data_IF_012437167607
#
_entry.id   IF_012437167607
#
_cell.length_a   1.000
_cell.length_b   1.000
_cell.length_c   1.000
_cell.angle_alpha   90.00
_cell.angle_beta   90.00
_cell.angle_gamma   90.00
#
_symmetry.space_group_name_H-M   'P 1'
#
loop_
_entity.id
_entity.type
_entity.pdbx_description
1 polymer ?
#
# COMPACT_ATOMS: atom_id res chain seq x y z
N UNK A 1 13.12 -15.91 22.05
CA UNK A 1 12.53 -14.55 21.96
C UNK A 1 11.42 -14.03 22.38
N UNK A 2 11.31 -12.90 23.91
CA UNK A 2 10.32 -12.48 23.48
C UNK A 2 9.76 -12.13 22.64
N UNK A 3 8.18 -12.30 22.09
CA UNK A 3 7.40 -11.76 21.30
C UNK A 3 7.70 -9.78 21.68
N UNK A 4 7.89 -9.47 21.38
CA UNK A 4 7.77 -7.73 21.57
C UNK A 4 6.47 -7.37 21.10
N UNK A 5 5.48 -6.76 22.21
CA UNK A 5 4.22 -6.20 21.94
C UNK A 5 4.43 -5.29 20.74
N UNK A 6 4.05 -5.76 19.84
CA UNK A 6 4.14 -4.74 18.25
C UNK A 6 2.42 -4.71 18.11
N UNK A 7 2.59 -3.35 19.16
CA UNK A 7 1.06 -2.41 18.74
C UNK A 7 1.31 -1.53 18.06
N UNK A 8 0.20 -0.89 17.09
CA UNK A 8 -0.21 -0.30 16.41
C UNK A 8 -0.28 0.90 17.01
N UNK A 9 0.38 2.05 16.56
CA UNK A 9 0.42 3.39 16.92
C UNK A 9 -0.07 4.11 15.88
N UNK A 10 -0.89 5.32 16.18
CA UNK A 10 -0.69 6.59 15.38
C UNK A 10 0.00 6.96 14.85
N UNK A 11 0.26 7.88 13.42
CA UNK A 11 0.98 8.04 12.52
C UNK A 11 1.69 9.48 13.28
N UNK A 12 2.69 10.04 12.95
CA UNK A 12 3.68 10.85 13.53
C UNK A 12 2.73 12.22 13.11
N UNK A 13 2.47 13.69 14.42
CA UNK A 13 2.10 14.39 13.45
C UNK A 13 2.35 15.03 12.05
N UNK A 14 1.29 15.35 11.26
CA UNK A 14 0.71 15.88 10.06
C UNK A 14 1.31 14.78 8.97
N UNK A 15 1.39 13.45 9.65
CA UNK A 15 1.30 12.14 8.77
C UNK A 15 -0.12 11.52 8.26
N UNK A 16 -0.32 11.06 7.57
CA UNK A 16 -1.50 9.87 7.18
C UNK A 16 -0.97 8.75 7.53
N UNK A 17 -1.48 7.78 7.75
CA UNK A 17 -1.56 6.26 7.70
C UNK A 17 -2.03 5.69 6.12
N UNK A 18 -1.46 5.41 5.17
CA UNK A 18 -2.53 4.62 4.13
C UNK A 18 -2.33 2.96 4.37
N UNK A 19 -3.07 2.11 4.93
CA UNK A 19 -3.09 1.31 4.73
C UNK A 19 -4.07 0.63 3.41
N UNK A 20 -2.90 -0.36 2.87
CA UNK A 20 -3.08 -0.86 1.87
C UNK A 20 -3.42 -2.64 1.73
N UNK A 21 -4.46 -3.33 1.16
CA UNK A 21 -4.72 -4.34 1.30
C UNK A 21 -5.22 -4.91 -0.08
N UNK A 22 -5.11 -6.53 -0.52
CA UNK A 22 -5.49 -7.08 -1.11
C UNK A 22 -6.11 -8.70 -1.01
N UNK A 23 -7.33 -8.93 -1.43
CA UNK A 23 -7.72 -9.67 -1.29
C UNK A 23 -8.63 -10.57 -2.39
N UNK A 24 -8.05 -11.65 -2.63
CA UNK A 24 -8.72 -12.48 -3.80
C UNK A 24 -8.27 -14.07 -3.92
N UNK A 25 -8.00 -14.50 -4.88
CA UNK A 25 -9.15 -14.41 -5.88
C UNK A 25 -10.73 -14.56 -5.21
N UNK A 26 -11.52 -13.85 -5.60
CA UNK A 26 -12.50 -13.93 -5.32
C UNK A 26 -13.71 -15.32 -6.07
N UNK A 27 -13.65 -14.89 -7.47
CA UNK A 27 -14.25 -15.93 -8.65
C UNK A 27 -13.82 -15.17 -9.59
N UNK A 28 -13.64 -15.92 -10.93
CA UNK A 28 -13.61 -15.49 -12.13
C UNK A 28 -11.79 -14.58 -12.43
N UNK A 29 -11.12 -14.70 -11.76
CA UNK A 29 -10.26 -14.48 -11.12
C UNK A 29 -9.99 -12.91 -11.14
N UNK A 30 -11.00 -12.54 -10.28
CA UNK A 30 -10.97 -10.87 -9.48
C UNK A 30 -10.72 -10.88 -8.70
N UNK A 31 -10.08 -9.58 -8.08
CA UNK A 31 -9.45 -9.26 -6.64
C UNK A 31 -9.87 -7.77 -6.03
N UNK A 32 -10.77 -7.77 -4.93
CA UNK A 32 -10.72 -6.64 -4.13
C UNK A 32 -9.17 -5.94 -3.53
N UNK A 33 -9.37 -4.37 -3.85
CA UNK A 33 -7.95 -3.88 -3.25
C UNK A 33 -8.99 -2.89 -2.39
N UNK A 34 -8.27 -2.71 -1.16
CA UNK A 34 -8.94 -1.78 0.08
C UNK A 34 -7.95 -0.79 0.06
N UNK A 35 -8.34 0.28 0.41
CA UNK A 35 -7.16 1.00 1.15
C UNK A 35 -8.60 1.77 2.36
N UNK A 36 -7.54 2.38 3.34
CA UNK A 36 -8.15 3.11 4.64
C UNK A 36 -6.85 4.29 4.36
N UNK A 37 -7.16 5.52 5.07
CA UNK A 37 -6.75 6.83 5.39
C UNK A 37 -6.79 6.85 6.74
N UNK A 38 -5.89 7.15 7.74
CA UNK A 38 -6.25 7.99 9.08
C UNK A 38 -5.19 9.18 8.90
N UNK A 39 -5.89 9.57 10.33
CA UNK A 39 -5.13 10.75 10.72
C UNK A 39 -3.54 10.52 11.72
N UNK A 40 -3.21 11.89 11.79
CA UNK A 40 -2.27 12.12 13.42
C UNK A 40 -2.79 11.25 14.54
N UNK A 41 -4.43 11.42 14.71
CA UNK A 41 -5.44 10.94 15.55
C UNK A 41 -5.67 9.53 15.66
N UNK A 42 -4.93 8.95 14.74
CA UNK A 42 -6.04 7.58 14.46
C UNK A 42 -7.26 7.17 14.03
N UNK A 43 -7.79 8.59 13.09
CA UNK A 43 -8.98 8.92 12.87
C UNK A 43 -9.23 8.61 11.51
N UNK A 44 -10.29 7.67 10.75
CA UNK A 44 -10.27 7.18 9.58
C UNK A 44 -10.80 8.56 8.95
N UNK A 45 -10.33 9.31 8.04
CA UNK A 45 -10.53 10.49 7.15
C UNK A 45 -11.06 10.09 5.89
N UNK A 46 -10.66 8.82 5.24
CA UNK A 46 -11.18 8.80 3.78
C UNK A 46 -10.78 6.77 4.09
N UNK A 47 -11.26 6.51 3.05
CA UNK A 47 -11.44 4.83 2.36
C UNK A 47 -11.30 5.23 1.03
N UNK A 48 -11.25 3.76 0.45
CA UNK A 48 -11.54 3.44 -0.88
C UNK A 48 -11.73 2.23 -1.27
N UNK A 49 -12.49 1.64 -2.31
CA UNK A 49 -12.01 0.14 -2.55
C UNK A 49 -12.03 0.02 -4.29
N UNK A 50 -11.24 -0.99 -4.75
CA UNK A 50 -11.91 -1.41 -6.23
C UNK A 50 -12.13 -2.83 -6.05
N UNK A 51 -12.45 -2.99 -7.37
CA UNK A 51 -12.56 -5.28 -8.09
C UNK A 51 -11.72 -4.89 -9.20
N UNK A 52 -10.76 -5.54 -9.55
CA UNK A 52 -9.88 -5.44 -10.96
C UNK A 52 -9.49 -6.83 -11.27
N UNK A 53 -9.91 -7.24 -12.92
CA UNK A 53 -10.19 -8.31 -13.32
C UNK A 53 -8.83 -8.84 -13.47
N UNK A 54 -7.74 -9.88 -12.74
CA UNK A 54 -6.32 -9.98 -13.26
C UNK A 54 -6.27 -11.64 -13.10
N UNK A 55 -5.74 -11.83 -14.32
CA UNK A 55 -4.71 -13.33 -14.02
C UNK A 55 -3.27 -13.38 -13.14
N UNK A 56 -3.07 -12.28 -12.43
CA UNK A 56 -1.61 -12.30 -12.01
C UNK A 56 -1.57 -12.69 -10.40
N UNK A 57 -0.63 -13.39 -10.18
CA UNK A 57 -0.05 -13.17 -8.41
C UNK A 57 -0.15 -12.25 -7.69
N UNK A 58 -0.72 -12.78 -6.45
CA UNK A 58 -0.34 -12.50 -5.12
C UNK A 58 0.60 -10.72 -4.78
N UNK A 59 1.92 -11.29 -5.89
CA UNK A 59 2.92 -10.00 -5.25
C UNK A 59 2.49 -8.79 -6.37
N UNK A 60 2.08 -9.37 -7.47
CA UNK A 60 1.44 -8.33 -8.55
C UNK A 60 0.50 -7.78 -7.82
N UNK A 61 -0.43 -8.22 -7.49
CA UNK A 61 -2.06 -7.61 -6.78
C UNK A 61 -1.72 -6.75 -5.81
N UNK A 62 -0.44 -7.22 -5.01
CA UNK A 62 -0.40 -5.90 -3.18
C UNK A 62 0.20 -4.92 -4.31
N UNK A 63 1.49 -4.97 -5.16
CA UNK A 63 2.13 -4.23 -5.97
C UNK A 63 0.87 -2.68 -6.77
N UNK A 64 0.20 -3.54 -7.66
CA UNK A 64 -1.01 -2.97 -7.82
C UNK A 64 -1.98 -1.81 -7.16
N UNK A 65 -2.30 -2.78 -6.02
CA UNK A 65 -3.16 -2.35 -4.80
C UNK A 65 -2.81 -0.85 -4.35
N UNK A 66 -1.00 -1.47 -4.38
CA UNK A 66 -0.40 -0.07 -3.44
C UNK A 66 -0.41 1.29 -4.33
N UNK A 67 -0.12 0.72 -5.49
CA UNK A 67 -0.06 1.83 -6.70
C UNK A 67 -1.81 2.78 -6.67
N UNK A 68 -2.60 2.02 -6.60
CA UNK A 68 -4.07 2.48 -6.67
C UNK A 68 -4.09 3.38 -4.91
N UNK A 69 -3.32 2.56 -3.50
CA UNK A 69 -3.17 3.62 -2.64
C UNK A 69 -2.79 5.11 -3.15
N UNK A 70 -1.57 5.01 -3.32
CA UNK A 70 -1.15 6.53 -3.86
C UNK A 70 -1.78 7.24 -4.58
N UNK A 71 -2.41 6.53 -5.44
CA UNK A 71 -2.69 7.37 -6.53
C UNK A 71 -4.11 8.17 -6.00
N UNK A 72 -5.16 7.37 -4.98
CA UNK A 72 -5.81 7.85 -4.55
C UNK A 72 -5.49 8.80 -3.24
N UNK A 73 -4.42 8.91 -2.18
CA UNK A 73 -4.08 9.45 -1.54
C UNK A 73 -3.25 10.92 -1.86
N UNK A 74 -2.73 10.63 -3.10
CA UNK A 74 -2.60 11.91 -4.29
C UNK A 74 -3.72 12.85 -4.36
N UNK A 75 -4.71 12.02 -5.16
CA UNK A 75 -6.54 12.79 -5.41
C UNK A 75 -6.85 13.26 -4.39
N UNK A 76 -6.55 12.92 -3.48
CA UNK A 76 -7.38 13.48 -2.26
C UNK A 76 -6.65 14.69 -1.52
N UNK A 77 -5.45 14.66 -2.25
CA UNK A 77 -4.51 15.88 -2.18
C UNK A 77 -3.72 15.15 0.06
N UNK A 78 -3.75 14.27 0.35
CA UNK A 78 -2.97 13.97 1.74
C UNK A 78 -1.44 13.88 1.22
N UNK A 79 -1.15 14.90 2.01
CA UNK A 79 0.66 15.08 1.58
C UNK A 79 1.10 14.58 3.28
N UNK A 80 1.99 14.01 2.89
CA UNK A 80 3.24 13.36 4.03
C UNK A 80 2.53 11.83 4.51
N UNK A 81 2.33 10.68 3.67
CA UNK A 81 1.56 9.33 3.56
C UNK A 81 2.80 8.46 3.80
N UNK A 82 2.44 7.82 5.33
CA UNK A 82 2.99 6.41 5.70
C UNK A 82 2.39 5.36 4.84
N UNK A 83 2.72 4.39 4.26
CA UNK A 83 2.08 3.79 3.58
C UNK A 83 2.13 1.97 4.24
N UNK A 84 1.55 1.42 4.79
CA UNK A 84 1.47 0.07 5.36
C UNK A 84 0.82 -1.29 4.79
N UNK A 85 1.23 -2.26 4.39
CA UNK A 85 0.93 -2.93 3.67
C UNK A 85 1.47 -4.84 4.02
N UNK A 86 0.55 -5.75 4.08
CA UNK A 86 1.30 -6.83 4.48
C UNK A 86 2.15 -7.45 3.45
N UNK A 87 2.31 -6.69 2.35
CA UNK A 87 3.04 -7.60 0.98
C UNK A 87 4.53 -6.86 1.72
N UNK A 88 4.73 -8.14 2.25
CA UNK A 88 6.09 -7.91 2.92
C UNK A 88 7.65 -7.76 1.46
N UNK A 89 7.44 -8.75 0.38
CA UNK A 89 8.20 -8.76 -0.31
C UNK A 89 8.15 -7.29 -1.30
N UNK A 90 7.17 -6.64 -1.52
CA UNK A 90 6.93 -5.80 -2.35
C UNK A 90 7.23 -4.41 -1.32
N UNK A 91 7.02 -4.54 0.08
CA UNK A 91 7.99 -3.73 0.59
C UNK A 91 9.17 -3.37 0.60
N UNK A 92 9.54 -4.42 0.99
CA UNK A 92 11.13 -4.65 0.76
C UNK A 92 11.51 -4.57 -0.55
N UNK A 93 10.83 -4.52 -1.45
CA UNK A 93 11.47 -4.14 -3.03
C UNK A 93 11.27 -2.50 -3.22
N UNK A 94 10.05 -2.04 -2.58
CA UNK A 94 10.26 -0.30 -3.12
C UNK A 94 11.53 -0.32 -1.67
N UNK A 95 11.64 -0.47 -0.54
CA UNK A 95 12.86 -0.09 0.51
C UNK A 95 14.21 0.07 -0.27
N UNK A 96 14.49 -1.27 -0.51
CA UNK A 96 15.76 -1.23 -1.69
C UNK A 96 16.01 -1.03 -2.58
N UNK A 97 14.95 -0.46 -3.10
CA UNK A 97 15.49 -0.24 -4.83
C UNK A 97 16.08 -1.35 -5.40
N UNK A 98 15.54 -2.38 -5.14
CA UNK A 98 16.08 -3.44 -6.05
C UNK A 98 15.58 -3.67 -7.13
N UNK A 99 16.36 -3.87 -7.91
CA UNK A 99 15.54 -3.76 -9.67
C UNK A 99 15.14 -5.35 -10.05
N UNK A 100 14.02 -5.24 -9.48
CA UNK A 100 12.98 -6.57 -9.60
C UNK A 100 13.34 -6.68 -11.94
N UNK A 101 13.44 -7.55 -12.13
CA UNK A 101 13.39 -7.90 -13.72
C UNK A 101 12.03 -8.05 -14.35
N UNK A 102 11.30 -8.14 -13.45
CA UNK A 102 9.56 -8.19 -13.71
C UNK A 102 8.80 -7.18 -13.68
N UNK A 103 7.55 -7.31 -14.33
CA UNK A 103 6.32 -6.35 -14.96
C UNK A 103 5.94 -5.48 -12.77
N UNK A 104 6.40 -6.00 -12.05
CA UNK A 104 6.73 -5.63 -10.79
C UNK A 104 7.39 -4.55 -10.81
N UNK A 105 8.85 -4.15 -11.23
CA UNK A 105 9.47 -3.16 -10.99
C UNK A 105 9.06 -2.05 -11.75
N UNK A 106 8.02 -1.99 -12.82
CA UNK A 106 7.72 -0.49 -13.67
C UNK A 106 6.58 -0.05 -12.55
N UNK A 107 5.36 -0.69 -11.42
CA UNK A 107 4.67 -0.83 -11.26
C UNK A 107 5.59 -0.41 -10.02
N UNK A 108 6.36 -0.24 -9.19
CA UNK A 108 7.21 -0.19 -8.55
C UNK A 108 7.78 1.45 -8.34
N UNK A 109 8.20 1.46 -9.41
CA UNK A 109 8.55 2.85 -10.35
C UNK A 109 8.01 3.86 -10.19
N UNK A 110 6.91 3.70 -10.73
CA UNK A 110 5.72 4.57 -10.83
C UNK A 110 5.11 4.77 -9.09
N UNK A 111 5.33 4.16 -8.13
CA UNK A 111 5.16 4.10 -6.62
C UNK A 111 6.27 5.05 -6.39
N UNK A 112 7.63 5.00 -6.77
CA UNK A 112 8.60 5.94 -5.93
C UNK A 112 8.51 7.32 -6.81
N UNK A 113 8.03 7.42 -7.90
CA UNK A 113 7.86 8.95 -8.20
C UNK A 113 6.94 9.38 -7.65
N UNK A 114 6.17 8.95 -6.46
CA UNK A 114 5.39 9.35 -6.38
C UNK A 114 5.33 10.54 -4.54
N UNK A 115 7.05 10.90 -4.72
CA UNK A 115 7.59 11.75 -3.81
C UNK A 115 7.15 11.85 -2.24
N UNK A 116 6.46 10.58 -1.53
CA UNK A 116 6.10 10.86 -0.75
C UNK A 116 6.06 9.54 0.82
N UNK A 117 6.68 8.61 0.69
CA UNK A 117 6.44 7.56 1.19
C UNK A 117 8.00 6.72 2.53
N UNK A 118 7.43 6.54 3.36
CA UNK A 118 7.98 5.62 3.99
C UNK A 118 7.08 4.49 4.32
N UNK A 119 7.49 3.39 3.56
CA UNK A 119 7.08 2.16 3.72
C UNK A 119 7.23 1.28 4.89
N UNK A 120 6.23 0.64 5.37
CA UNK A 120 6.20 -0.16 6.94
C UNK A 120 5.73 -1.77 6.79
#
# INVERSE_FOLDING_TARGET
MPISDVHWTTPPGGYYDLNVDAAGPIERCRWGFGVVVRDEYGVVVAASCWQVLSLSNSEVKEAVAMRKGLEFAKDMSFLNVIVESDASNVILTLNHHQQSFYYVGSIIEDCCNSNVFVVV
#
